data_IF_038299078372
#
_entry.id   IF_038299078372
#
_cell.length_a   1.000
_cell.length_b   1.000
_cell.length_c   1.000
_cell.angle_alpha   90.00
_cell.angle_beta   90.00
_cell.angle_gamma   90.00
#
_symmetry.space_group_name_H-M   'P 1'
#
loop_
_entity.id
_entity.type
_entity.pdbx_description
1 polymer ?
#
# COMPACT_ATOMS: atom_id res chain seq x y z
N UNK A 1 -9.94 -16.21 -8.95
CA UNK A 1 -9.01 -17.28 -7.88
C UNK A 1 -7.88 -16.94 -7.37
N UNK A 2 -7.01 -16.43 -8.59
CA UNK A 2 -5.46 -15.84 -8.13
C UNK A 2 -5.76 -15.42 -6.96
N UNK A 3 -6.38 -13.77 -6.93
CA UNK A 3 -6.35 -12.88 -5.76
C UNK A 3 -6.56 -13.23 -4.53
N UNK A 4 -7.48 -14.71 -4.52
CA UNK A 4 -7.46 -15.09 -2.77
C UNK A 4 -5.93 -15.26 -1.88
N UNK A 5 -5.44 -16.12 -3.32
CA UNK A 5 -3.88 -16.13 -2.67
C UNK A 5 -3.26 -15.13 -2.53
N UNK A 6 -2.64 -13.85 -3.43
CA UNK A 6 -2.30 -13.03 -3.08
C UNK A 6 -2.42 -12.13 -1.63
N UNK A 7 -3.71 -11.65 -1.18
CA UNK A 7 -4.07 -11.28 -0.24
C UNK A 7 -3.81 -12.22 1.17
N UNK A 8 -3.63 -13.44 1.07
CA UNK A 8 -2.92 -14.43 1.97
C UNK A 8 -1.46 -14.45 2.04
N UNK A 9 -0.65 -13.93 1.41
CA UNK A 9 0.63 -13.70 1.23
C UNK A 9 1.26 -13.01 2.26
N UNK A 10 0.76 -11.48 2.74
CA UNK A 10 1.45 -11.22 3.56
C UNK A 10 1.08 -11.99 4.76
N UNK A 11 -0.38 -12.48 5.13
CA UNK A 11 -0.32 -12.99 6.33
C UNK A 11 0.78 -13.77 6.84
N UNK A 12 1.50 -14.56 5.80
CA UNK A 12 3.01 -15.57 6.54
C UNK A 12 3.82 -14.66 7.58
N UNK A 13 3.90 -13.52 7.01
CA UNK A 13 4.69 -12.26 7.63
C UNK A 13 4.46 -11.81 8.88
N UNK A 14 3.56 -11.72 9.08
CA UNK A 14 2.55 -11.08 10.53
C UNK A 14 2.95 -12.15 11.65
N UNK A 15 3.49 -11.93 12.58
CA UNK A 15 3.11 -13.44 13.52
C UNK A 15 1.98 -13.01 14.39
N UNK A 16 0.81 -13.76 14.61
CA UNK A 16 -0.05 -13.56 15.72
C UNK A 16 -0.16 -13.48 16.79
N UNK A 17 0.93 -13.55 17.30
CA UNK A 17 1.26 -13.55 18.79
C UNK A 17 1.43 -12.03 19.06
N UNK A 18 1.89 -10.90 17.93
CA UNK A 18 2.04 -9.48 18.21
C UNK A 18 0.53 -8.77 17.95
N UNK A 19 0.07 -8.23 18.97
CA UNK A 19 -1.09 -7.54 18.93
C UNK A 19 -1.28 -5.86 17.54
N UNK A 20 -0.14 -5.89 17.14
CA UNK A 20 0.54 -4.80 16.07
C UNK A 20 0.31 -6.06 14.88
N UNK A 21 1.03 -6.56 14.65
CA UNK A 21 0.36 -7.91 13.34
C UNK A 21 -0.33 -8.25 13.03
N UNK A 22 -1.55 -8.06 14.16
CA UNK A 22 -2.86 -9.09 14.33
C UNK A 22 -3.53 -7.46 13.68
N UNK A 23 -3.82 -6.70 14.15
CA UNK A 23 -3.99 -5.34 13.39
C UNK A 23 -4.10 -4.75 12.26
N UNK A 24 -2.12 -4.94 11.90
CA UNK A 24 -1.65 -4.89 10.19
C UNK A 24 -2.44 -5.98 9.55
N UNK A 25 -2.85 -7.46 10.15
CA UNK A 25 -4.22 -8.17 9.12
C UNK A 25 -5.08 -7.67 9.51
N UNK A 26 -5.52 -7.38 10.19
CA UNK A 26 -7.32 -6.96 10.29
C UNK A 26 -7.57 -5.59 9.26
N UNK A 27 -6.36 -4.68 9.08
CA UNK A 27 -6.46 -3.80 8.35
C UNK A 27 -6.37 -4.40 6.86
N UNK A 28 -5.04 -5.43 6.74
CA UNK A 28 -4.75 -5.55 4.95
C UNK A 28 -6.00 -6.39 4.45
N UNK A 29 -6.23 -7.47 5.38
CA UNK A 29 -7.16 -8.59 5.08
C UNK A 29 -8.65 -8.07 4.93
N UNK A 30 -9.00 -6.94 5.31
CA UNK A 30 -10.37 -6.23 6.09
C UNK A 30 -11.00 -5.82 4.54
N UNK A 31 -10.84 -6.32 3.37
CA UNK A 31 -11.66 -6.15 2.12
C UNK A 31 -10.68 -5.18 1.31
N UNK A 32 -11.36 -5.05 0.11
CA UNK A 32 -11.26 -3.61 -0.73
C UNK A 32 -10.85 -4.44 -2.52
N UNK A 33 -10.99 -3.00 -3.37
CA UNK A 33 -10.97 -3.96 -4.95
C UNK A 33 -9.84 -4.19 -5.34
N UNK A 34 -8.48 -4.41 -4.58
CA UNK A 34 -7.33 -4.87 -4.83
C UNK A 34 -6.65 -4.16 -6.16
N UNK A 35 -6.93 -3.41 -6.66
CA UNK A 35 -6.52 -2.75 -8.07
C UNK A 35 -5.17 -2.54 -8.33
N UNK A 36 -4.12 -2.09 -7.43
CA UNK A 36 -2.65 -2.15 -7.26
C UNK A 36 -2.23 -3.56 -7.51
N UNK A 37 -2.64 -4.81 -7.10
CA UNK A 37 -2.00 -5.90 -6.90
C UNK A 37 -2.66 -6.17 -8.47
N UNK A 38 -4.18 -5.88 -8.79
CA UNK A 38 -4.49 -6.54 -10.47
C UNK A 38 -3.36 -5.68 -11.49
N UNK A 39 -3.40 -4.67 -11.04
CA UNK A 39 -2.47 -3.85 -12.16
C UNK A 39 -1.27 -4.95 -12.41
N UNK A 40 -0.60 -4.93 -10.87
CA UNK A 40 0.84 -5.51 -11.10
C UNK A 40 0.91 -7.08 -11.78
N UNK A 41 -0.41 -7.54 -11.60
CA UNK A 41 -0.54 -9.07 -12.17
C UNK A 41 -0.60 -8.78 -13.97
N UNK A 42 -1.90 -8.04 -14.04
CA UNK A 42 -1.61 -7.43 -15.57
C UNK A 42 -1.16 -7.56 -16.43
N UNK A 43 -0.07 -6.28 -15.91
CA UNK A 43 0.98 -5.88 -16.53
C UNK A 43 2.47 -6.94 -16.81
N UNK A 44 2.42 -7.66 -16.08
CA UNK A 44 3.18 -8.69 -15.56
C UNK A 44 2.73 -10.03 -16.59
N UNK A 45 1.31 -9.90 -16.33
CA UNK A 45 1.17 -11.22 -17.36
C UNK A 45 0.91 -10.51 -19.08
N UNK A 46 0.68 -9.54 -19.43
CA UNK A 46 0.67 -8.51 -20.60
C UNK A 46 2.23 -9.16 -21.15
N UNK A 47 3.51 -8.92 -20.40
CA UNK A 47 4.44 -8.88 -20.83
C UNK A 47 5.31 -10.26 -20.71
N UNK A 48 4.07 -11.24 -20.00
CA UNK A 48 4.74 -12.71 -20.50
C UNK A 48 5.98 -12.49 -18.85
N UNK A 49 5.86 -12.20 -18.08
CA UNK A 49 6.80 -11.90 -16.65
C UNK A 49 6.30 -13.36 -15.49
N UNK A 50 7.20 -13.52 -14.41
CA UNK A 50 6.84 -14.27 -13.78
C UNK A 50 5.88 -14.82 -12.59
N UNK A 51 5.01 -15.21 -12.29
CA UNK A 51 3.36 -14.92 -11.56
C UNK A 51 4.19 -14.96 -10.19
N UNK A 52 4.90 -15.29 -9.64
CA UNK A 52 5.49 -15.32 -7.90
C UNK A 52 6.10 -14.16 -7.49
N UNK A 53 6.76 -13.40 -8.87
CA UNK A 53 7.65 -12.36 -8.38
C UNK A 53 6.35 -11.20 -8.46
N UNK A 54 5.57 -11.48 -9.89
CA UNK A 54 4.56 -10.41 -9.53
C UNK A 54 3.44 -10.51 -8.15
N UNK A 55 3.36 -11.85 -7.65
CA UNK A 55 2.52 -11.88 -6.04
C UNK A 55 3.53 -11.48 -5.29
N UNK A 56 4.80 -11.33 -5.23
CA UNK A 56 5.46 -10.53 -4.11
C UNK A 56 5.13 -8.85 -3.95
N UNK A 57 5.71 -8.77 -5.48
CA UNK A 57 5.15 -7.14 -5.34
C UNK A 57 3.72 -6.96 -5.38
N UNK A 58 2.74 -7.47 -5.68
CA UNK A 58 1.39 -7.45 -5.76
C UNK A 58 1.29 -6.88 -4.17
N UNK A 59 1.83 -8.06 -3.37
CA UNK A 59 1.65 -8.27 -1.32
C UNK A 59 2.30 -6.75 -1.48
N UNK A 60 3.28 -6.12 -1.72
CA UNK A 60 4.03 -5.11 -1.20
C UNK A 60 3.13 -3.79 -1.26
N UNK A 61 2.98 -3.66 -3.01
CA UNK A 61 2.03 -2.56 -3.06
C UNK A 61 0.89 -2.59 -2.37
N UNK A 62 0.10 -3.56 -2.22
CA UNK A 62 -1.44 -3.49 -1.34
C UNK A 62 -0.96 -3.59 0.59
N UNK A 63 0.21 -3.48 0.73
CA UNK A 63 0.70 -3.68 2.32
C UNK A 63 0.89 -2.41 2.29
N UNK A 64 1.77 -1.35 1.55
CA UNK A 64 1.94 0.28 1.74
C UNK A 64 0.60 0.96 1.18
N UNK A 65 0.17 0.57 0.18
CA UNK A 65 -1.71 0.96 0.81
C UNK A 65 -2.35 0.79 1.55
N UNK A 66 -1.93 -0.52 2.48
CA UNK A 66 -2.73 -0.46 3.71
C UNK A 66 -1.97 0.49 4.80
N UNK A 67 -1.10 0.94 4.34
CA UNK A 67 -0.42 1.88 6.21
C UNK A 67 -0.98 2.94 5.62
N UNK A 68 -1.11 3.45 4.79
CA UNK A 68 -1.30 4.83 4.14
C UNK A 68 -3.05 5.23 4.94
N UNK A 69 -3.82 3.93 4.85
CA UNK A 69 -5.24 4.28 5.28
C UNK A 69 -5.13 4.17 6.76
N UNK A 70 -4.50 2.89 6.71
CA UNK A 70 -4.29 2.71 8.48
C UNK A 70 -3.86 4.09 9.58
N UNK A 71 -2.82 5.07 8.95
CA UNK A 71 -2.19 6.17 9.24
C UNK A 71 -3.53 7.12 8.97
N UNK A 72 -4.44 7.30 7.98
CA UNK A 72 -5.27 8.43 7.39
C UNK A 72 -6.01 8.18 8.22
N UNK A 73 -6.89 6.93 9.03
CA UNK A 73 -8.04 7.35 10.11
C UNK A 73 -7.66 7.71 11.30
N UNK A 74 -6.17 7.97 11.58
CA UNK A 74 -5.69 8.34 12.71
C UNK A 74 -6.68 9.49 13.51
N UNK A 75 -6.99 9.74 14.73
CA UNK A 75 -7.41 11.03 15.10
C UNK A 75 -6.62 12.25 14.60
N UNK A 76 -5.09 12.05 14.61
CA UNK A 76 -4.21 13.21 13.87
C UNK A 76 -4.64 13.26 12.45
N UNK A 77 -5.13 12.89 11.84
CA UNK A 77 -5.43 12.69 10.44
C UNK A 77 -7.03 12.97 9.85
N UNK A 78 -7.81 12.27 8.97
CA UNK A 78 -9.08 12.34 9.30
C UNK A 78 -9.60 11.65 10.30
N UNK A 79 -9.36 11.07 11.35
CA UNK A 79 -10.17 10.79 12.43
C UNK A 79 -11.61 10.47 11.64
N UNK A 80 -11.39 8.68 10.81
CA UNK A 80 -12.33 8.12 10.65
C UNK A 80 -12.32 7.04 11.47
N UNK A 81 -13.72 6.77 12.02
CA UNK A 81 -14.44 5.97 12.80
C UNK A 81 -14.56 4.63 11.99
N UNK A 82 -14.70 4.51 10.72
CA UNK A 82 -14.94 3.31 9.81
C UNK A 82 -14.22 3.27 8.90
N UNK A 83 -13.74 2.39 8.32
CA UNK A 83 -13.12 2.03 7.09
C UNK A 83 -13.97 0.99 6.64
N UNK A 84 -14.31 0.98 4.88
CA UNK A 84 -15.20 -0.04 4.22
C UNK A 84 -15.59 -1.09 5.05
N UNK A 85 -16.74 -0.32 5.67
CA UNK A 85 -18.05 -0.55 6.74
C UNK A 85 -17.62 -1.05 7.97
N UNK A 86 -16.54 -1.53 8.21
CA UNK A 86 -16.08 -1.37 9.69
C UNK A 86 -15.27 -0.99 10.65
N UNK A 87 -15.26 -0.93 11.75
CA UNK A 87 -14.38 -0.11 12.65
C UNK A 87 -13.15 0.32 12.23
N UNK A 88 -12.42 1.55 11.93
CA UNK A 88 -10.87 1.95 11.56
C UNK A 88 -10.19 1.33 11.86
N UNK A 89 -8.79 0.89 12.24
CA UNK A 89 -7.70 0.35 12.87
C UNK A 89 -7.25 0.46 14.11
N UNK A 90 -7.59 1.80 14.48
CA UNK A 90 -7.38 2.39 16.45
C UNK A 90 -8.65 2.49 16.90
N UNK A 91 -9.90 2.46 16.05
CA UNK A 91 -11.08 2.00 16.78
C UNK A 91 -11.32 0.47 17.51
N UNK A 92 -10.77 -0.43 16.49
CA UNK A 92 -10.62 -1.87 16.81
C UNK A 92 -9.57 -2.31 17.67
N UNK A 93 -8.67 -1.53 17.75
CA UNK A 93 -7.25 -1.58 18.49
C UNK A 93 -7.35 -0.58 19.58
N UNK A 94 -5.95 0.35 19.37
CA UNK A 94 -6.02 1.77 19.93
C UNK A 94 -5.15 2.48 19.03
N UNK A 95 -4.82 3.72 19.20
CA UNK A 95 -4.31 4.84 18.43
C UNK A 95 -2.48 4.21 18.47
N UNK A 96 -2.21 3.71 20.06
CA UNK A 96 -0.50 3.92 19.36
C UNK A 96 -0.53 2.30 18.55
N UNK A 97 -0.93 1.27 18.70
CA UNK A 97 -1.23 0.06 17.82
C UNK A 97 -1.58 0.25 16.43
N UNK A 98 -2.74 0.70 16.02
CA UNK A 98 -2.89 1.56 14.69
C UNK A 98 -1.78 2.31 14.25
N UNK A 99 -1.26 3.35 14.45
CA UNK A 99 0.61 3.63 14.13
C UNK A 99 1.47 2.44 14.16
N UNK A 100 1.82 1.77 14.77
CA UNK A 100 2.62 0.88 14.49
C UNK A 100 2.57 -0.34 13.42
N UNK A 101 1.27 -0.60 13.49
CA UNK A 101 0.80 -1.40 12.45
C UNK A 101 0.88 -0.98 10.73
N UNK A 102 0.43 0.47 10.76
CA UNK A 102 1.20 1.41 9.70
C UNK A 102 2.52 0.91 9.31
N UNK A 103 3.41 1.17 10.42
CA UNK A 103 4.85 1.20 10.36
C UNK A 103 5.14 -0.31 9.87
N UNK A 104 4.79 -1.06 10.73
CA UNK A 104 4.72 -2.68 10.14
C UNK A 104 4.64 -3.24 8.29
N UNK A 105 3.56 -2.91 8.17
CA UNK A 105 3.12 -2.76 6.66
C UNK A 105 4.11 -1.88 5.81
N UNK A 106 4.71 -0.75 6.16
CA UNK A 106 5.81 0.23 5.10
C UNK A 106 6.76 -0.76 5.49
N UNK A 107 7.10 -1.25 6.52
CA UNK A 107 8.39 -1.96 6.17
C UNK A 107 8.11 -3.50 5.60
N UNK A 108 7.72 -4.14 5.99
CA UNK A 108 7.10 -5.41 5.23
C UNK A 108 7.10 -5.21 3.66
N UNK A 109 6.53 -4.33 3.47
CA UNK A 109 6.44 -4.15 1.82
C UNK A 109 7.76 -3.79 0.82
N UNK A 110 8.50 -3.02 1.91
CA UNK A 110 10.16 -3.59 1.17
C UNK A 110 11.05 -4.87 1.65
N UNK A 111 10.42 -5.22 2.72
CA UNK A 111 11.39 -6.81 3.01
C UNK A 111 10.20 -7.75 2.00
N UNK A 112 9.42 -7.82 1.99
CA UNK A 112 8.66 -8.28 0.71
C UNK A 112 8.90 -8.45 -0.53
N UNK A 113 9.32 -7.00 -1.09
CA UNK A 113 10.15 -6.91 -2.41
C UNK A 113 11.74 -7.32 -2.29
N UNK A 114 12.33 -7.57 -1.27
CA UNK A 114 13.75 -7.62 -1.22
C UNK A 114 13.72 -8.85 -0.98
N UNK A 115 13.06 -9.66 -0.70
CA UNK A 115 12.68 -11.12 -0.80
C UNK A 115 12.13 -12.38 -1.86
N UNK A 116 11.98 -10.79 -2.67
CA UNK A 116 10.99 -11.73 -3.92
C UNK A 116 12.06 -13.22 -4.60
N UNK A 117 11.46 -13.90 -5.48
CA UNK A 117 11.98 -15.01 -5.90
C UNK A 117 11.97 -14.33 -7.48
N UNK A 118 12.96 -13.78 -7.67
CA UNK A 118 14.05 -13.06 -8.81
C UNK A 118 15.09 -12.54 -8.62
N UNK A 119 16.13 -11.57 -9.58
CA UNK A 119 17.43 -11.37 -9.38
C UNK A 119 17.16 -9.83 -8.50
N UNK A 120 18.51 -9.86 -7.99
CA UNK A 120 18.36 -8.03 -7.15
C UNK A 120 18.47 -7.08 -7.98
N UNK A 121 18.85 -7.30 -9.65
CA UNK A 121 18.31 -6.10 -9.96
C UNK A 121 17.06 -6.25 -10.10
N UNK A 122 16.01 -7.07 -10.46
CA UNK A 122 14.88 -6.63 -10.85
C UNK A 122 13.80 -6.02 -8.89
N UNK A 123 14.11 -6.83 -8.09
CA UNK A 123 14.06 -6.61 -6.70
C UNK A 123 14.67 -4.87 -6.37
N UNK A 124 15.40 -4.33 -6.40
CA UNK A 124 16.33 -3.44 -6.62
C UNK A 124 15.21 -2.08 -7.51
N UNK A 125 14.80 -2.87 -8.76
CA UNK A 125 13.62 -1.87 -9.50
C UNK A 125 12.20 -1.95 -8.85
N UNK A 126 11.79 -3.00 -8.62
CA UNK A 126 10.78 -2.52 -7.68
C UNK A 126 10.58 -2.01 -6.52
N UNK A 127 11.56 -2.09 -5.62
CA UNK A 127 12.01 -1.43 -4.83
C UNK A 127 11.90 0.25 -5.21
N UNK A 128 12.80 1.00 -5.82
CA UNK A 128 12.69 2.24 -6.22
C UNK A 128 11.40 2.67 -6.70
N UNK A 129 10.82 1.83 -7.43
CA UNK A 129 9.14 2.03 -8.07
C UNK A 129 8.62 2.71 -6.90
N UNK A 130 8.16 0.87 -5.92
CA UNK A 130 7.69 1.61 -4.62
C UNK A 130 8.02 2.51 -4.04
N UNK A 131 9.29 3.04 -3.57
CA UNK A 131 9.58 4.13 -2.91
C UNK A 131 9.34 5.75 -3.47
N UNK A 132 9.16 5.74 -4.80
CA UNK A 132 9.09 6.71 -5.49
C UNK A 132 8.00 7.24 -5.75
N UNK A 133 6.62 6.17 -5.74
CA UNK A 133 5.61 6.00 -5.47
C UNK A 133 5.01 6.34 -3.90
N UNK A 134 5.33 6.17 -3.12
CA UNK A 134 4.75 5.95 -2.09
C UNK A 134 5.62 7.70 -1.02
N UNK A 135 7.07 7.80 -1.69
CA UNK A 135 7.33 8.89 -0.41
C UNK A 135 7.46 10.18 -1.06
N UNK A 136 8.55 11.14 -0.63
CA UNK A 136 8.33 12.94 -0.74
C UNK A 136 8.30 13.28 -2.09
N UNK A 137 8.07 12.38 -2.79
CA UNK A 137 7.55 13.07 -4.50
C UNK A 137 6.46 12.23 -4.94
N UNK A 138 5.97 11.53 -4.35
CA UNK A 138 4.64 10.37 -4.63
C UNK A 138 3.54 10.95 -3.54
N UNK A 139 2.99 9.78 -2.75
CA UNK A 139 1.85 9.81 -2.02
C UNK A 139 1.76 10.28 -1.02
N UNK A 140 3.01 10.10 -0.25
CA UNK A 140 3.04 11.22 1.32
C UNK A 140 3.21 12.78 0.96
N UNK A 141 3.53 13.12 -0.65
CA UNK A 141 3.52 14.57 -0.62
C UNK A 141 2.03 14.57 -0.56
N UNK A 142 1.11 13.62 -1.58
CA UNK A 142 0.01 14.25 -2.52
C UNK A 142 -1.08 14.14 -1.13
N UNK A 143 -0.97 13.64 0.22
CA UNK A 143 -1.63 13.43 1.17
C UNK A 143 -1.25 14.77 2.24
N UNK A 144 0.08 15.19 2.18
CA UNK A 144 0.65 16.67 2.74
C UNK A 144 -0.37 18.22 1.85
N UNK A 145 -0.38 17.72 0.69
CA UNK A 145 -1.04 19.11 -0.13
C UNK A 145 -2.92 18.54 0.46
N UNK A 146 -3.20 17.68 0.79
CA UNK A 146 -4.27 17.15 1.21
C UNK A 146 -4.96 17.62 2.03
N UNK A 147 -4.33 17.64 3.13
CA UNK A 147 -4.45 18.11 4.28
C UNK A 147 -4.37 19.55 4.55
N UNK A 148 -3.38 20.68 3.36
CA UNK A 148 -3.11 21.77 3.27
C UNK A 148 -4.14 22.36 2.92
N UNK A 149 -4.61 21.60 1.73
CA UNK A 149 -6.35 22.16 0.88
C UNK A 149 -7.51 22.25 1.56
N UNK A 150 -7.33 20.92 2.74
CA UNK A 150 -8.82 20.61 3.15
C UNK A 150 -9.58 21.52 3.72
N UNK A 151 -9.15 22.63 4.28
CA UNK A 151 -9.68 23.84 5.14
C UNK A 151 -9.69 24.95 3.52
N UNK A 152 -9.20 24.88 2.49
CA UNK A 152 -8.84 26.05 1.46
C UNK A 152 -10.03 25.40 0.20
N UNK A 153 -10.07 26.53 -0.36
CA UNK A 153 -10.63 26.16 -1.73
C UNK A 153 -9.73 26.21 -2.46
N UNK A 154 -9.51 25.12 -2.78
CA UNK A 154 -8.25 24.66 -3.86
C UNK A 154 -8.61 24.88 -5.44
N UNK A 155 -8.04 25.21 -6.31
CA UNK A 155 -7.81 25.23 -7.56
C UNK A 155 -7.53 23.93 -8.18
N UNK A 156 -8.20 24.21 -9.49
CA UNK A 156 -8.14 22.35 -10.33
C UNK A 156 -7.23 21.98 -10.24
N UNK A 157 -5.45 23.12 -10.69
CA UNK A 157 -4.11 22.35 -10.67
C UNK A 157 -4.38 21.79 -9.43
N UNK A 158 -4.26 22.65 -8.53
CA UNK A 158 -4.23 21.89 -6.78
C UNK A 158 -4.52 20.86 -6.71
N UNK A 159 -5.82 20.35 -7.11
CA UNK A 159 -6.68 19.35 -7.05
C UNK A 159 -6.11 18.18 -8.15
N UNK A 160 -5.83 18.67 -9.43
CA UNK A 160 -4.79 17.38 -9.70
C UNK A 160 -3.48 17.07 -9.14
N UNK A 161 -3.06 17.95 -9.06
CA UNK A 161 -1.69 17.62 -8.27
C UNK A 161 -1.82 16.92 -6.95
N UNK A 162 -2.58 16.93 -5.87
CA UNK A 162 -3.19 16.19 -4.97
C UNK A 162 -3.37 14.51 -5.95
N UNK A 163 -4.24 14.41 -6.92
CA UNK A 163 -4.60 13.45 -7.24
C UNK A 163 -3.45 12.55 -7.96
N UNK A 164 -2.99 13.40 -8.35
CA UNK A 164 -1.57 12.58 -9.18
C UNK A 164 -0.62 11.88 -8.17
N UNK A 165 -0.40 12.70 -7.01
CA UNK A 165 0.30 12.63 -5.94
C UNK A 165 -0.10 11.29 -5.13
N UNK A 166 -1.26 11.85 -4.12
CA UNK A 166 -1.82 10.79 -3.81
C UNK A 166 -2.49 9.93 -3.73
N UNK A 167 -3.10 9.78 -4.95
CA UNK A 167 -3.43 8.38 -5.65
C UNK A 167 -2.63 7.94 -6.74
N UNK A 168 -2.81 8.66 -8.37
CA UNK A 168 -1.89 8.43 -9.31
C UNK A 168 -0.43 7.71 -9.15
N UNK A 169 0.43 8.05 -8.34
CA UNK A 169 1.65 7.89 -8.13
C UNK A 169 1.98 6.62 -7.47
N UNK A 170 1.28 5.92 -6.50
CA UNK A 170 1.35 4.50 -6.08
C UNK A 170 0.49 3.32 -7.19
N UNK A 171 0.03 4.08 -8.12
CA UNK A 171 -0.98 3.36 -9.24
C UNK A 171 0.52 3.04 -10.24
N UNK A 172 0.42 4.17 -10.61
CA UNK A 172 2.00 4.15 -11.51
C UNK A 172 2.88 3.13 -10.95
N UNK A 173 3.40 2.99 -9.83
CA UNK A 173 4.27 2.06 -9.17
C UNK A 173 3.96 0.88 -8.86
N UNK A 174 2.65 0.49 -9.17
CA UNK A 174 1.81 -0.89 -9.49
C UNK A 174 2.33 -1.31 -10.69
N UNK A 175 1.86 -0.14 -11.76
CA UNK A 175 2.00 -1.08 -12.65
C UNK A 175 3.89 -1.33 -13.48
N UNK A 176 4.54 0.21 -12.86
CA UNK A 176 6.51 -0.56 -13.00
C UNK A 176 6.91 -1.65 -12.11
N UNK A 177 6.09 -2.01 -11.25
CA UNK A 177 6.60 -3.44 -10.30
C UNK A 177 5.96 -4.52 -11.02
N UNK A 178 4.72 -4.68 -11.55
CA UNK A 178 4.42 -5.38 -12.95
C UNK A 178 5.27 -5.23 -13.92
N UNK A 179 5.55 -4.76 -14.86
CA UNK A 179 7.01 -4.12 -15.78
C UNK A 179 8.16 -4.86 -15.63
N UNK A 180 8.95 -5.01 -14.17
CA UNK A 180 9.61 -5.20 -13.46
C UNK A 180 9.67 -6.43 -13.29
N UNK A 181 8.48 -7.22 -12.82
CA UNK A 181 8.13 -9.02 -13.04
C UNK A 181 8.84 -9.07 -14.26
N UNK A 182 8.32 -8.98 -15.40
CA UNK A 182 8.81 -9.78 -16.27
C UNK A 182 9.82 -9.10 -17.32
#
# INVERSE_FOLDING_TARGET
MFFLHSCNYPAKFLPEESEVCRAARYSLLGGGKRIRAVLVFSVCDMLGGDPQTARAFSAAVEMLHCYSLIHDDLPCMDNDDLRRGRPSCHKAFSEATAMLAGDVLLTEAFETVANAPADASVCVQAARALGAGAGSRGMVYGQELDLKYEALAATEDQLRLIHRNKTGALINAAIQMGAAAA
#
